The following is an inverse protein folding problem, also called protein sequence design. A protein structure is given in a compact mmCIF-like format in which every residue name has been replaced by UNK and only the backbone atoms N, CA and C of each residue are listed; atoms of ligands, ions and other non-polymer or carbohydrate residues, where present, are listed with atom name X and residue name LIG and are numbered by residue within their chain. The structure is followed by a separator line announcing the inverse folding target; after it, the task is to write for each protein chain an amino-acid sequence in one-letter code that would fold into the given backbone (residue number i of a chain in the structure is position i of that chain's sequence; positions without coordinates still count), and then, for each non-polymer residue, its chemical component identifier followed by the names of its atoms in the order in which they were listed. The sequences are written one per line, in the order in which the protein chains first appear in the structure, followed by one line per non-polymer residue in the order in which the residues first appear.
data_IF_696523375934
#
_entry.id   IF_696523375934
#
_cell.length_a   1.000
_cell.length_b   1.000
_cell.length_c   1.000
_cell.angle_alpha   90.00
_cell.angle_beta   90.00
_cell.angle_gamma   90.00
#
_symmetry.space_group_name_H-M   'P 1'
#
loop_
_entity.id
_entity.type
_entity.pdbx_description
1 polymer ?
#
# COMPACT_ATOMS: atom_id res chain seq x y z
N UNK A 1 13.14 -23.37 26.76
CA UNK A 1 13.53 -23.65 24.94
C UNK A 1 12.06 -23.35 23.94
N UNK A 2 10.94 -23.16 24.51
CA UNK A 2 9.58 -23.38 24.11
C UNK A 2 8.87 -22.08 23.73
N UNK A 3 9.61 -20.54 24.46
CA UNK A 3 9.40 -19.36 24.26
C UNK A 3 10.48 -18.91 23.35
N UNK A 4 11.62 -19.81 22.89
CA UNK A 4 12.83 -19.00 21.96
C UNK A 4 12.78 -19.17 20.85
N UNK A 5 11.83 -20.88 20.60
CA UNK A 5 11.07 -21.20 19.57
C UNK A 5 10.03 -20.82 19.22
N UNK A 6 9.19 -20.23 19.90
CA UNK A 6 8.03 -19.19 19.94
C UNK A 6 8.28 -17.38 19.33
N UNK A 7 9.12 -16.93 19.84
CA UNK A 7 9.86 -15.46 19.54
C UNK A 7 10.53 -15.96 17.96
N UNK A 8 11.32 -16.75 17.93
CA UNK A 8 12.19 -17.09 16.70
C UNK A 8 11.08 -17.32 15.42
N UNK A 9 9.72 -18.08 15.59
CA UNK A 9 8.74 -18.12 14.66
C UNK A 9 8.60 -16.52 14.29
N UNK A 10 7.81 -15.41 15.36
CA UNK A 10 7.42 -14.59 14.84
C UNK A 10 8.52 -13.50 14.29
N UNK A 11 9.97 -13.68 14.95
CA UNK A 11 10.93 -13.29 13.62
C UNK A 11 10.98 -13.31 13.10
N UNK A 12 10.66 -14.49 11.74
CA UNK A 12 10.63 -15.20 10.72
C UNK A 12 9.51 -14.61 9.79
N UNK A 13 8.44 -14.78 10.82
CA UNK A 13 7.23 -14.90 9.85
C UNK A 13 6.59 -13.53 9.47
N UNK A 14 6.30 -12.64 10.56
CA UNK A 14 6.67 -11.29 10.32
C UNK A 14 6.89 -10.56 9.04
N UNK A 15 8.11 -10.49 9.64
CA UNK A 15 9.36 -9.65 7.67
C UNK A 15 8.30 -10.89 6.75
N UNK A 16 8.51 -12.33 6.89
CA UNK A 16 8.25 -12.85 5.45
C UNK A 16 6.88 -12.01 5.02
N UNK A 17 5.86 -11.83 5.77
CA UNK A 17 4.51 -11.62 5.74
C UNK A 17 4.62 -10.58 4.88
N UNK A 18 5.28 -9.32 5.39
CA UNK A 18 5.22 -8.18 5.32
C UNK A 18 5.75 -8.02 3.98
N UNK A 19 6.94 -8.69 3.48
CA UNK A 19 7.47 -9.19 2.22
C UNK A 19 6.44 -9.36 1.14
N UNK A 20 5.78 -10.64 1.36
CA UNK A 20 4.69 -11.41 0.09
C UNK A 20 4.09 -10.62 0.28
N UNK A 21 3.12 -9.36 0.99
CA UNK A 21 2.63 -8.85 0.82
C UNK A 21 3.50 -7.10 0.02
N UNK A 22 4.28 -6.80 0.34
CA UNK A 22 4.79 -6.27 -0.67
C UNK A 22 5.50 -6.48 -2.25
N UNK A 23 4.96 -7.21 -2.55
CA UNK A 23 5.02 -8.06 -3.72
C UNK A 23 3.60 -7.95 -4.50
N UNK A 24 2.69 -7.38 -3.99
CA UNK A 24 1.11 -7.26 -4.26
C UNK A 24 1.47 -6.40 -5.58
N UNK A 25 0.96 -6.82 -6.63
CA UNK A 25 1.03 -5.53 -7.51
C UNK A 25 -0.43 -4.62 -7.41
N UNK A 26 -0.45 -3.59 -6.85
CA UNK A 26 -0.52 -2.46 -6.45
C UNK A 26 -1.04 -1.14 -7.83
N UNK A 27 -2.11 -0.66 -8.05
CA UNK A 27 -2.06 0.30 -8.89
C UNK A 27 -1.49 1.56 -8.70
N UNK A 28 -0.69 1.81 -9.34
CA UNK A 28 0.22 3.25 -9.82
C UNK A 28 -0.60 4.47 -9.90
N UNK A 29 -0.75 5.68 -8.67
CA UNK A 29 -1.31 6.69 -9.04
C UNK A 29 -0.96 7.62 -10.45
N UNK A 30 -2.03 7.80 -11.05
CA UNK A 30 -1.80 8.04 -12.78
C UNK A 30 -0.90 9.47 -12.69
N UNK A 31 -0.29 9.64 -13.64
CA UNK A 31 0.68 10.83 -13.77
C UNK A 31 -0.62 11.78 -14.78
N UNK A 32 -1.62 12.09 -13.84
CA UNK A 32 -2.31 13.25 -14.77
C UNK A 32 -2.65 14.44 -13.68
N UNK A 33 -3.49 15.87 -14.36
CA UNK A 33 -3.60 17.05 -13.33
C UNK A 33 -4.04 16.54 -12.49
N UNK A 34 -5.34 15.53 -12.41
CA UNK A 34 -6.24 15.69 -10.65
C UNK A 34 -5.35 14.76 -9.44
N UNK A 35 -4.11 14.13 -10.01
CA UNK A 35 -3.23 13.52 -9.23
C UNK A 35 -1.84 14.37 -8.70
N UNK A 36 -1.33 15.24 -9.59
CA UNK A 36 -0.22 15.82 -9.83
C UNK A 36 -0.41 17.12 -8.63
N UNK A 37 0.51 16.99 -7.21
CA UNK A 37 0.95 17.65 -6.32
C UNK A 37 -0.21 17.26 -5.02
N UNK A 38 -0.49 15.81 -5.05
CA UNK A 38 -1.22 15.64 -3.97
C UNK A 38 -0.44 14.78 -2.99
N UNK A 39 0.26 15.32 -1.77
CA UNK A 39 1.38 14.66 -1.02
C UNK A 39 0.29 14.19 0.60
N UNK A 40 -0.77 14.59 0.76
CA UNK A 40 -1.58 14.27 1.93
C UNK A 40 -3.03 13.37 1.74
N UNK A 41 -3.01 12.47 2.40
CA UNK A 41 -3.78 11.39 2.39
C UNK A 41 -5.18 12.08 2.65
N UNK A 42 -5.33 12.68 3.00
CA UNK A 42 -6.73 13.53 3.41
C UNK A 42 -7.18 14.15 1.87
N UNK A 43 -6.33 14.58 0.78
CA UNK A 43 -6.87 14.48 -0.42
C UNK A 43 -6.79 13.41 -1.62
N UNK A 44 -6.64 12.43 -0.74
CA UNK A 44 -6.52 10.92 -1.35
C UNK A 44 -8.17 10.70 -1.28
N UNK A 45 -8.29 10.99 0.07
CA UNK A 45 -9.74 10.71 0.32
C UNK A 45 -11.05 11.63 0.07
N UNK A 46 -10.85 12.11 -0.80
CA UNK A 46 -12.24 13.63 -1.18
C UNK A 46 -12.80 12.56 -2.26
N UNK A 47 -12.21 11.63 -3.35
CA UNK A 47 -12.62 10.92 -4.34
C UNK A 47 -12.45 9.23 -4.06
N UNK A 48 -11.57 8.86 -2.85
CA UNK A 48 -11.72 7.58 -2.49
C UNK A 48 -12.15 7.11 -1.28
N UNK A 49 -12.75 7.70 -0.44
CA UNK A 49 -13.82 7.14 0.85
C UNK A 49 -14.37 6.26 0.12
N UNK A 50 -14.97 5.53 1.07
CA UNK A 50 -16.04 4.99 1.16
C UNK A 50 -17.85 4.89 0.33
N UNK A 51 -17.95 6.60 0.94
CA UNK A 51 -19.11 7.15 0.46
C UNK A 51 -18.73 8.02 -0.86
N UNK A 52 -17.82 8.17 -1.55
CA UNK A 52 -17.32 9.20 -2.95
C UNK A 52 -17.51 8.76 -4.08
N UNK A 53 -17.02 9.19 -5.31
CA UNK A 53 -17.14 8.26 -6.46
C UNK A 53 -16.51 7.46 -6.82
N UNK A 54 -15.18 6.83 -6.01
CA UNK A 54 -14.01 5.83 -6.25
C UNK A 54 -13.71 5.71 -5.47
N UNK A 55 -14.68 4.62 -4.64
CA UNK A 55 -14.17 4.14 -3.45
C UNK A 55 -13.32 2.88 -3.18
N UNK A 56 -12.19 3.26 -2.12
CA UNK A 56 -11.28 1.62 -2.35
C UNK A 56 -11.89 0.55 -2.34
N UNK A 57 -11.52 -0.25 -2.89
CA UNK A 57 -11.66 -1.77 -2.84
C UNK A 57 -12.05 -2.30 -1.36
N UNK A 58 -13.69 -3.17 -1.49
CA UNK A 58 -13.59 -4.07 -0.04
C UNK A 58 -12.60 -4.45 0.73
N UNK A 59 -11.59 -4.85 0.02
CA UNK A 59 -10.44 -5.72 0.45
C UNK A 59 -9.24 -5.04 0.48
N UNK A 60 -8.98 -3.68 0.14
CA UNK A 60 -8.19 -2.53 0.90
C UNK A 60 -7.94 -2.59 1.96
N UNK A 61 -6.59 -2.64 2.84
CA UNK A 61 -6.26 -2.79 4.45
C UNK A 61 -6.73 -1.63 4.83
N UNK A 62 -7.00 -1.76 6.00
CA UNK A 62 -7.64 -1.05 7.21
C UNK A 62 -6.46 0.48 7.16
N UNK A 63 -5.26 0.53 6.71
CA UNK A 63 -4.63 1.58 6.61
C UNK A 63 -5.17 2.67 5.60
N UNK A 64 -4.67 3.71 5.62
CA UNK A 64 -4.36 4.32 4.58
C UNK A 64 -3.50 5.47 4.67
N UNK A 65 -2.79 4.24 4.77
CA UNK A 65 -1.20 5.09 4.34
C UNK A 65 -0.77 4.71 3.27
N UNK A 66 -1.90 5.49 1.93
CA UNK A 66 -1.98 5.16 0.40
C UNK A 66 -0.37 5.44 -0.22
N UNK A 67 0.45 6.05 0.55
CA UNK A 67 1.50 6.36 -0.67
C UNK A 67 3.13 5.20 -0.17
N UNK A 68 2.92 4.31 0.96
CA UNK A 68 2.82 2.94 1.32
C UNK A 68 3.29 1.83 0.34
N UNK A 69 1.92 2.10 -0.47
CA UNK A 69 1.90 0.51 -1.49
C UNK A 69 1.79 1.61 -2.76
N UNK A 70 1.17 2.72 -3.08
CA UNK A 70 0.54 3.04 -4.18
C UNK A 70 1.90 4.14 -4.56
N UNK A 71 2.83 4.09 -5.45
CA UNK A 71 3.86 4.88 -5.70
C UNK A 71 3.18 5.67 -7.24
N UNK A 72 3.93 6.61 -7.59
CA UNK A 72 3.43 7.32 -9.00
C UNK A 72 4.29 6.70 -10.21
N UNK A 73 3.19 6.73 -11.00
CA UNK A 73 3.39 5.28 -12.11
C UNK A 73 4.76 5.81 -12.97
N UNK A 74 5.58 6.70 -13.15
CA UNK A 74 7.57 7.30 -13.09
C UNK A 74 7.66 5.80 -12.42
N UNK A 75 7.66 5.38 -10.94
CA UNK A 75 8.60 4.69 -10.60
C UNK A 75 7.91 3.61 -10.09
N UNK A 76 6.88 2.77 -10.70
CA UNK A 76 6.86 1.58 -10.61
C UNK A 76 7.31 1.22 -12.16
N UNK A 77 6.98 1.81 -13.53
CA UNK A 77 8.14 1.29 -14.35
C UNK A 77 9.52 0.74 -14.53
N UNK A 78 10.36 1.32 -13.30
CA UNK A 78 11.20 1.19 -12.75
C UNK A 78 12.08 0.13 -11.91
N UNK A 79 10.68 -0.23 -11.37
CA UNK A 79 10.80 -1.60 -10.54
C UNK A 79 10.48 -2.61 -10.87
N UNK A 80 10.17 -2.97 -12.66
CA UNK A 80 10.10 -3.77 -12.73
C UNK A 80 11.12 -4.32 -13.78
N UNK A 81 12.22 -3.16 -14.34
CA UNK A 81 13.56 -3.90 -14.60
C UNK A 81 14.33 -4.06 -14.22
#
# INVERSE_FOLDING_TARGET
MKRHLFYLTLILLVPLTLYLLSLQTVLPIPADDEHAGITEVAGCLECHADDKGYPKKKTHPPKDQCFNCHKPAEKQSAAKG
#
